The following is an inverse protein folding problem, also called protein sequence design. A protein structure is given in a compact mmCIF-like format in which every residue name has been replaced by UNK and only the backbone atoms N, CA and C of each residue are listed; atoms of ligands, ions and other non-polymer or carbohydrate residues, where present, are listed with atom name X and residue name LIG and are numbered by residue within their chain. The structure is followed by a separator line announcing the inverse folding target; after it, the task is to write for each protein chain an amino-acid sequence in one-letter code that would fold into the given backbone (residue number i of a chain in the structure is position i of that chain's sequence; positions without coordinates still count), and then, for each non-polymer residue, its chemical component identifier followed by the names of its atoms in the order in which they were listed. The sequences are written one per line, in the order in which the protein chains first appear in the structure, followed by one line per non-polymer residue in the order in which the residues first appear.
data_IF_911862404833
#
_entry.id   IF_911862404833
#
_cell.length_a   1.000
_cell.length_b   1.000
_cell.length_c   1.000
_cell.angle_alpha   90.00
_cell.angle_beta   90.00
_cell.angle_gamma   90.00
#
_symmetry.space_group_name_H-M   'P 1'
#
loop_
_entity.id
_entity.type
_entity.pdbx_description
1 polymer ?
#
# COMPACT_ATOMS: atom_id res chain seq x y z
N UNK A 1 28.53 -0.46 -0.90
CA UNK A 1 27.68 0.38 -1.50
C UNK A 1 26.85 -0.56 -3.04
N UNK A 2 25.69 -1.14 -2.82
CA UNK A 2 25.39 -1.84 -3.86
C UNK A 2 25.10 -1.42 -4.90
N UNK A 3 26.14 -1.51 -5.63
CA UNK A 3 26.27 -0.95 -7.67
C UNK A 3 25.15 -2.06 -8.00
N UNK A 4 23.47 -1.09 -8.03
CA UNK A 4 22.78 -1.40 -8.88
C UNK A 4 23.46 -1.83 -9.97
N UNK A 5 24.41 -2.72 -10.79
CA UNK A 5 24.62 -2.91 -12.12
C UNK A 5 23.70 -3.63 -12.83
N UNK A 6 22.31 -2.86 -13.40
CA UNK A 6 21.96 -3.74 -14.13
C UNK A 6 21.78 -4.49 -15.32
N UNK A 7 22.03 -5.67 -15.72
CA UNK A 7 22.10 -6.09 -16.97
C UNK A 7 22.20 -4.89 -17.96
N UNK A 8 22.84 -4.67 -18.91
CA UNK A 8 23.24 -3.86 -20.05
C UNK A 8 21.98 -3.96 -20.52
N UNK A 9 20.41 -3.00 -21.16
CA UNK A 9 19.70 -3.01 -21.59
C UNK A 9 18.32 -4.17 -21.79
N UNK A 10 18.15 -4.18 -20.59
CA UNK A 10 16.89 -4.99 -20.59
C UNK A 10 15.79 -4.24 -21.51
N UNK A 11 15.39 -5.37 -22.37
CA UNK A 11 14.08 -4.62 -23.21
C UNK A 11 13.12 -3.97 -21.61
N UNK A 12 12.57 -2.33 -21.87
CA UNK A 12 11.60 -1.78 -21.24
C UNK A 12 10.52 -2.33 -21.59
N UNK A 13 10.21 -3.31 -21.20
CA UNK A 13 8.61 -3.93 -21.16
C UNK A 13 8.09 -2.90 -20.84
N UNK A 14 6.73 -2.78 -22.24
CA UNK A 14 5.64 -1.92 -22.57
C UNK A 14 5.17 -1.52 -20.95
N UNK A 15 5.05 -0.45 -20.32
CA UNK A 15 4.42 0.12 -19.42
C UNK A 15 2.76 0.27 -19.60
N UNK A 16 2.21 -0.81 -18.99
CA UNK A 16 0.65 -1.04 -18.51
C UNK A 16 -0.32 0.56 -18.47
N UNK A 17 -0.55 1.65 -19.32
CA UNK A 17 -0.78 2.84 -19.04
C UNK A 17 -1.92 2.73 -17.07
N UNK A 18 -1.76 3.38 -16.33
CA UNK A 18 -2.44 3.02 -14.87
C UNK A 18 -3.75 3.68 -15.69
N UNK A 19 -4.52 3.45 -14.80
CA UNK A 19 -6.33 4.13 -15.16
C UNK A 19 -6.01 5.79 -14.30
N UNK A 20 -6.52 6.66 -15.12
CA UNK A 20 -6.06 8.06 -14.79
C UNK A 20 -7.05 8.27 -13.97
N UNK A 21 -7.81 7.36 -12.94
CA UNK A 21 -8.98 7.36 -12.41
C UNK A 21 -7.96 6.89 -11.18
N UNK A 22 -7.66 6.00 -10.98
CA UNK A 22 -6.90 5.50 -9.50
C UNK A 22 -6.29 5.97 -8.90
N UNK A 23 -5.47 7.10 -9.45
CA UNK A 23 -4.75 7.87 -8.78
C UNK A 23 -5.34 8.89 -7.96
N UNK A 24 -6.39 9.35 -8.39
CA UNK A 24 -7.62 10.57 -7.27
C UNK A 24 -8.00 10.27 -6.72
N UNK A 25 -8.83 8.31 -7.26
CA UNK A 25 -9.13 7.81 -5.83
C UNK A 25 -8.76 7.37 -4.56
N UNK A 26 -7.11 7.48 -4.45
CA UNK A 26 -6.25 6.82 -4.12
C UNK A 26 -6.03 8.12 -2.84
N UNK A 27 -6.05 9.23 -3.43
CA UNK A 27 -5.28 10.23 -2.82
C UNK A 27 -6.67 10.94 -2.15
N UNK A 28 -8.30 10.45 -2.52
CA UNK A 28 -8.88 10.90 -1.59
C UNK A 28 -9.23 10.28 -0.37
N UNK A 29 -8.65 8.71 -1.08
CA UNK A 29 -9.07 7.75 0.50
C UNK A 29 -7.93 8.22 1.00
N UNK A 30 -6.67 8.48 0.73
CA UNK A 30 -5.61 8.92 1.98
C UNK A 30 -6.04 9.81 2.84
N UNK A 31 -6.95 10.94 2.17
CA UNK A 31 -7.19 12.01 3.02
C UNK A 31 -8.01 11.93 3.75
N UNK A 32 -9.30 10.91 3.52
CA UNK A 32 -9.91 10.52 3.92
C UNK A 32 -9.70 9.61 5.33
N UNK A 33 -8.49 8.99 5.53
CA UNK A 33 -8.11 7.96 6.53
C UNK A 33 -7.63 9.30 7.49
N UNK A 34 -6.67 10.00 6.99
CA UNK A 34 -5.60 11.13 7.49
C UNK A 34 -7.06 11.77 8.30
N UNK A 35 -7.70 12.30 7.87
CA UNK A 35 -8.68 13.22 8.46
C UNK A 35 -9.77 12.43 9.53
N UNK A 36 -9.82 10.85 9.28
CA UNK A 36 -10.64 9.54 10.23
C UNK A 36 -9.70 9.67 11.21
N UNK A 37 -8.37 9.93 11.26
CA UNK A 37 -6.97 9.80 11.96
C UNK A 37 -7.17 10.86 12.95
N UNK A 38 -7.46 11.83 12.59
CA UNK A 38 -7.40 13.20 13.46
C UNK A 38 -8.32 13.00 14.67
N UNK A 39 -7.70 12.94 15.78
CA UNK A 39 -8.44 12.32 16.62
C UNK A 39 -8.77 13.88 17.48
N UNK A 40 -10.03 13.97 17.20
CA UNK A 40 -10.71 15.27 17.96
C UNK A 40 -12.04 14.80 18.88
N UNK A 41 -11.78 13.62 19.34
CA UNK A 41 -12.53 12.89 19.93
C UNK A 41 -13.06 13.17 21.41
N UNK A 42 -13.90 13.46 22.13
CA UNK A 42 -14.20 13.32 23.52
C UNK A 42 -13.76 12.64 24.69
N UNK A 43 -12.01 12.72 24.77
CA UNK A 43 -11.52 12.40 26.17
C UNK A 43 -12.21 12.62 27.29
N UNK A 44 -12.99 13.55 27.37
CA UNK A 44 -13.78 13.69 28.75
C UNK A 44 -14.77 12.98 29.05
N UNK A 45 -15.30 12.09 28.01
CA UNK A 45 -16.46 10.90 28.08
C UNK A 45 -15.96 9.60 27.69
N UNK A 46 -15.91 8.92 28.90
CA UNK A 46 -16.00 7.52 28.47
C UNK A 46 -16.82 6.72 28.00
N UNK A 47 -18.43 7.05 28.72
CA UNK A 47 -19.63 6.28 28.34
C UNK A 47 -19.99 7.22 26.59
N UNK A 48 -20.59 6.00 25.68
CA UNK A 48 -21.10 5.15 26.47
C UNK A 48 -19.92 3.59 26.38
N UNK A 49 -19.92 2.84 26.63
CA UNK A 49 -18.70 2.11 26.65
C UNK A 49 -19.33 0.72 25.68
N UNK A 50 -18.84 0.53 24.42
CA UNK A 50 -18.97 -0.70 23.15
C UNK A 50 -18.74 -1.47 24.00
N UNK A 51 -19.60 -2.57 23.91
CA UNK A 51 -19.56 -4.12 24.22
C UNK A 51 -19.45 -4.02 25.97
N UNK A 52 -19.59 -3.61 26.83
CA UNK A 52 -19.66 -2.92 28.04
C UNK A 52 -18.23 -2.44 28.79
N UNK A 53 -17.26 -2.56 27.65
CA UNK A 53 -15.63 -2.56 28.46
C UNK A 53 -14.74 -1.39 27.15
N UNK A 54 -15.52 -1.28 26.29
CA UNK A 54 -14.46 -0.49 24.99
C UNK A 54 -15.16 1.06 25.15
N UNK A 55 -13.98 2.09 25.31
CA UNK A 55 -14.04 3.51 25.23
C UNK A 55 -14.48 3.78 23.98
N UNK A 56 -15.07 4.95 23.33
CA UNK A 56 -15.81 5.19 22.23
C UNK A 56 -14.44 5.79 21.77
N UNK A 57 -13.59 6.17 22.23
CA UNK A 57 -12.02 6.72 21.59
C UNK A 57 -11.11 5.71 21.32
N UNK A 58 -11.29 4.18 22.03
CA UNK A 58 -10.79 2.76 21.26
C UNK A 58 -11.41 2.46 20.18
N UNK A 59 -12.72 2.27 20.24
CA UNK A 59 -13.02 1.66 19.38
C UNK A 59 -12.89 2.22 17.65
N UNK A 60 -13.01 3.63 17.54
CA UNK A 60 -12.97 4.58 16.54
C UNK A 60 -11.05 4.43 16.07
N UNK A 61 -10.10 4.35 16.74
CA UNK A 61 -8.64 4.15 17.13
C UNK A 61 -8.80 2.46 16.56
N UNK A 62 -9.59 1.67 16.63
CA UNK A 62 -9.51 0.47 15.53
C UNK A 62 -9.81 0.28 14.70
N UNK A 63 -10.77 1.02 14.36
CA UNK A 63 -11.91 1.20 12.71
C UNK A 63 -10.61 1.86 12.00
N UNK A 64 -10.18 3.45 12.22
CA UNK A 64 -9.33 3.77 11.83
C UNK A 64 -7.63 2.85 11.33
N UNK A 65 -7.70 2.03 11.95
CA UNK A 65 -6.68 0.83 11.68
C UNK A 65 -6.50 0.24 11.24
N UNK A 66 -8.05 -0.36 11.23
CA UNK A 66 -8.88 -1.41 9.97
C UNK A 66 -8.45 -0.66 8.29
N UNK A 67 -9.14 0.93 8.68
CA UNK A 67 -8.85 1.66 7.23
C UNK A 67 -7.93 1.58 6.56
N UNK A 68 -7.07 1.98 7.47
CA UNK A 68 -5.41 1.83 7.01
C UNK A 68 -4.61 0.76 6.66
N UNK A 69 -5.53 -0.32 7.02
CA UNK A 69 -5.05 -1.54 6.06
C UNK A 69 -5.27 -2.14 5.46
N UNK A 70 -6.47 -1.65 4.78
CA UNK A 70 -7.48 -1.93 3.42
C UNK A 70 -6.95 -0.77 2.51
N UNK A 71 -6.53 0.91 2.90
CA UNK A 71 -5.61 1.42 1.99
C UNK A 71 -4.36 1.04 1.70
N UNK A 72 -3.90 0.59 2.41
CA UNK A 72 -2.39 -0.51 2.05
C UNK A 72 -2.25 -1.05 0.97
N UNK A 73 -3.70 -2.61 1.52
CA UNK A 73 -3.88 -3.48 0.36
C UNK A 73 -4.57 -2.56 -0.90
N UNK A 74 -5.53 -1.90 -0.76
CA UNK A 74 -5.81 -1.12 -2.19
C UNK A 74 -4.16 -0.37 -2.68
N UNK A 75 -3.52 -0.01 -2.10
CA UNK A 75 -2.08 0.66 -2.71
C UNK A 75 -1.21 -0.39 -3.83
N UNK A 76 -1.16 -1.60 -2.75
CA UNK A 76 -0.56 -2.15 -3.46
C UNK A 76 -0.97 -3.06 -4.60
N UNK A 77 -2.08 -3.31 -4.56
CA UNK A 77 -3.24 -3.69 -5.87
C UNK A 77 -3.16 -3.19 -6.77
N UNK A 78 -3.41 -1.98 -6.47
CA UNK A 78 -3.90 -0.67 -7.58
C UNK A 78 -2.84 0.53 -8.51
N UNK A 79 -1.47 0.34 -7.59
CA UNK A 79 -1.05 1.46 -7.14
C UNK A 79 0.95 0.36 -7.84
N UNK A 80 0.74 -0.65 -7.71
CA UNK A 80 1.79 -1.55 -7.95
C UNK A 80 2.27 -1.83 -9.06
N UNK A 81 3.52 -0.90 -9.35
CA UNK A 81 3.82 -1.17 -11.01
C UNK A 81 4.28 -2.91 -11.24
N UNK A 82 3.44 -3.33 -11.39
CA UNK A 82 4.34 -5.00 -12.38
C UNK A 82 5.15 -5.39 -13.46
N UNK A 83 5.07 -4.01 -13.92
CA UNK A 83 6.41 -4.19 -14.83
C UNK A 83 7.59 -4.07 -14.26
N UNK A 84 7.91 -4.00 -12.82
CA UNK A 84 8.90 -3.62 -11.74
C UNK A 84 9.48 -5.14 -11.47
N UNK A 85 8.38 -6.16 -11.46
CA UNK A 85 8.23 -7.50 -11.00
C UNK A 85 8.71 -8.82 -12.22
N UNK A 86 8.33 -8.43 -13.64
CA UNK A 86 8.58 -8.70 -14.75
C UNK A 86 9.65 -8.62 -15.42
N UNK A 87 10.77 -7.49 -15.05
CA UNK A 87 11.92 -7.23 -15.14
C UNK A 87 12.78 -8.18 -13.94
N UNK A 88 12.17 -8.27 -12.63
CA UNK A 88 13.01 -8.93 -11.38
C UNK A 88 12.74 -10.31 -12.26
N UNK A 89 11.49 -10.99 -12.51
CA UNK A 89 11.31 -12.39 -13.04
C UNK A 89 12.26 -12.69 -14.04
N UNK A 90 12.37 -12.16 -14.79
CA UNK A 90 13.45 -12.22 -16.30
C UNK A 90 14.59 -12.21 -15.70
N UNK A 91 15.04 -11.10 -14.90
CA UNK A 91 16.38 -11.32 -14.64
C UNK A 91 16.69 -12.45 -13.64
N UNK A 92 16.26 -12.76 -12.44
CA UNK A 92 16.36 -14.21 -12.06
C UNK A 92 16.56 -15.42 -13.12
N UNK A 93 15.45 -15.75 -13.65
CA UNK A 93 15.50 -17.06 -14.57
C UNK A 93 17.07 -16.99 -15.42
N UNK A 94 17.16 -15.71 -16.31
CA UNK A 94 19.02 -15.48 -16.82
C UNK A 94 19.87 -16.09 -15.84
N UNK A 95 19.97 -15.62 -14.87
CA UNK A 95 20.45 -16.10 -13.66
C UNK A 95 20.70 -17.43 -13.58
N UNK A 96 19.58 -18.20 -13.45
CA UNK A 96 19.39 -19.76 -13.56
C UNK A 96 19.76 -20.48 -14.49
N UNK A 97 19.71 -19.76 -15.75
CA UNK A 97 20.52 -20.42 -16.81
C UNK A 97 21.94 -20.40 -17.11
N UNK A 98 22.57 -19.57 -16.19
CA UNK A 98 23.41 -19.08 -16.62
C UNK A 98 24.55 -20.23 -15.29
N UNK A 99 23.83 -20.37 -14.24
CA UNK A 99 24.62 -20.89 -13.52
C UNK A 99 24.47 -22.73 -14.14
N UNK A 100 23.36 -23.24 -14.69
CA UNK A 100 23.11 -24.33 -15.67
C UNK A 100 24.15 -25.25 -16.53
N UNK A 101 25.01 -23.75 -17.00
CA UNK A 101 26.14 -23.99 -18.31
C UNK A 101 27.19 -24.33 -17.34
#
# INVERSE_FOLDING_TARGET
MLTQEGPAEAPRLAVKPRKPWAVPVLVVAFLGVLVMRHDFWQWRTTEPLLLGFLPVGLWWQALVSLCASVFMWLCVTLAWPGHLEAEAIVAEKKRLEDKKD
#
